data_IF_311870833600
#
_entry.id   IF_311870833600
#
_cell.length_a   1.000
_cell.length_b   1.000
_cell.length_c   1.000
_cell.angle_alpha   90.00
_cell.angle_beta   90.00
_cell.angle_gamma   90.00
#
_symmetry.space_group_name_H-M   'P 1'
#
loop_
_entity.id
_entity.type
_entity.pdbx_description
1 polymer ?
#
# COMPACT_ATOMS: atom_id res chain seq x y z
N UNK A 1 -63.74 -2.21 -21.61
CA UNK A 1 -63.00 -2.01 -20.34
C UNK A 1 -62.84 -3.25 -20.18
N UNK A 2 -61.14 -3.04 -20.24
CA UNK A 2 -60.10 -4.75 -19.25
C UNK A 2 -60.35 -6.11 -19.33
N UNK A 3 -59.29 -6.40 -19.92
CA UNK A 3 -58.76 -8.18 -19.43
C UNK A 3 -57.43 -8.36 -20.60
N UNK A 4 -56.63 -7.27 -20.05
CA UNK A 4 -55.58 -7.36 -19.70
C UNK A 4 -55.08 -9.06 -19.45
N UNK A 5 -53.81 -9.47 -19.71
CA UNK A 5 -53.04 -10.51 -19.68
C UNK A 5 -53.76 -11.65 -20.34
N UNK A 6 -53.38 -12.79 -21.22
CA UNK A 6 -52.17 -13.52 -20.96
C UNK A 6 -51.51 -13.87 -22.61
N UNK A 7 -50.42 -13.03 -23.16
CA UNK A 7 -49.12 -14.32 -23.19
C UNK A 7 -48.27 -14.12 -24.37
N UNK A 8 -47.58 -12.95 -24.30
CA UNK A 8 -46.35 -12.50 -24.71
C UNK A 8 -45.54 -13.75 -24.51
N UNK A 9 -44.37 -14.17 -25.49
CA UNK A 9 -43.01 -15.05 -25.29
C UNK A 9 -43.26 -15.98 -25.13
N UNK A 10 -43.53 -17.07 -26.56
CA UNK A 10 -42.54 -18.54 -26.69
C UNK A 10 -42.72 -18.34 -28.07
N UNK A 11 -41.69 -18.17 -29.00
CA UNK A 11 -40.69 -19.12 -28.98
C UNK A 11 -39.55 -18.31 -29.81
N UNK A 12 -38.32 -18.57 -29.30
CA UNK A 12 -37.19 -18.16 -29.77
C UNK A 12 -36.19 -19.37 -29.42
N UNK A 13 -36.68 -20.35 -30.10
CA UNK A 13 -36.09 -22.10 -30.05
C UNK A 13 -34.19 -21.31 -30.55
N UNK A 14 -33.75 -21.26 -28.95
CA UNK A 14 -32.62 -22.31 -28.39
C UNK A 14 -31.59 -23.38 -29.71
N UNK A 15 -30.61 -22.08 -30.34
CA UNK A 15 -29.18 -22.78 -30.44
C UNK A 15 -28.49 -22.29 -29.38
N UNK A 16 -28.49 -23.06 -28.09
CA UNK A 16 -27.90 -22.84 -27.16
C UNK A 16 -26.11 -23.65 -28.19
N UNK A 17 -25.20 -22.53 -28.63
CA UNK A 17 -23.74 -23.21 -28.87
C UNK A 17 -23.36 -23.97 -27.25
N UNK A 18 -23.28 -24.99 -26.84
CA UNK A 18 -23.00 -25.63 -26.39
C UNK A 18 -21.19 -25.74 -26.43
N UNK A 19 -20.98 -24.56 -25.44
CA UNK A 19 -19.28 -24.43 -25.11
C UNK A 19 -18.83 -25.75 -24.46
N UNK A 20 -18.89 -26.93 -24.77
CA UNK A 20 -17.97 -27.56 -24.63
C UNK A 20 -16.71 -27.22 -23.99
N UNK A 21 -16.79 -27.13 -22.30
CA UNK A 21 -15.21 -26.88 -21.57
C UNK A 21 -14.96 -28.16 -21.23
N UNK A 22 -14.09 -28.27 -21.99
CA UNK A 22 -13.30 -30.21 -21.50
C UNK A 22 -12.01 -29.01 -20.26
N UNK A 23 -13.30 -30.12 -19.22
CA UNK A 23 -12.89 -29.23 -17.64
C UNK A 23 -11.47 -30.25 -17.23
N UNK A 24 -10.80 -30.31 -17.88
CA UNK A 24 -9.59 -30.45 -17.46
C UNK A 24 -8.16 -28.87 -17.06
N UNK A 25 -9.41 -28.19 -16.76
CA UNK A 25 -8.01 -27.40 -15.44
C UNK A 25 -7.86 -28.03 -14.41
N UNK A 26 -7.07 -28.98 -14.55
CA UNK A 26 -6.05 -29.46 -13.45
C UNK A 26 -4.98 -28.14 -13.35
N UNK A 27 -5.15 -27.25 -12.33
CA UNK A 27 -4.67 -26.21 -12.08
C UNK A 27 -3.57 -26.52 -11.20
N UNK A 28 -2.24 -26.84 -11.03
CA UNK A 28 -1.30 -27.35 -10.69
C UNK A 28 -1.28 -25.65 -10.05
N UNK A 29 -1.70 -25.79 -8.54
CA UNK A 29 -1.79 -24.22 -7.64
C UNK A 29 -0.76 -25.10 -7.16
N UNK A 30 0.66 -24.65 -7.56
CA UNK A 30 1.98 -24.69 -6.52
C UNK A 30 1.55 -23.92 -5.28
N UNK A 31 1.04 -24.54 -4.02
CA UNK A 31 1.22 -24.00 -3.01
C UNK A 31 2.95 -23.74 -2.63
N UNK A 32 2.80 -22.19 -3.52
CA UNK A 32 4.33 -21.39 -3.31
C UNK A 32 4.09 -21.41 -1.38
N UNK A 33 4.58 -21.79 -0.84
CA UNK A 33 4.79 -21.94 0.73
C UNK A 33 6.01 -20.45 0.83
N UNK A 34 6.01 -19.77 0.13
CA UNK A 34 6.63 -18.37 -0.02
C UNK A 34 6.57 -17.77 1.68
N UNK A 35 6.92 -17.65 2.45
CA UNK A 35 6.82 -17.49 3.96
C UNK A 35 6.42 -15.39 3.11
N UNK A 36 5.14 -15.37 3.58
CA UNK A 36 4.51 -13.77 3.18
C UNK A 36 5.51 -13.11 4.37
N UNK A 37 6.05 -12.23 3.31
CA UNK A 37 7.06 -10.98 4.30
C UNK A 37 6.28 -10.08 4.68
N UNK A 38 6.33 -10.56 6.28
CA UNK A 38 5.71 -9.36 7.23
C UNK A 38 6.62 -8.40 7.56
N UNK A 39 6.59 -7.33 8.25
CA UNK A 39 7.38 -6.11 8.64
C UNK A 39 6.55 -5.90 10.17
N UNK A 40 7.28 -5.67 11.28
CA UNK A 40 6.72 -5.04 12.55
C UNK A 40 6.53 -3.55 11.96
N UNK A 41 5.05 -3.02 12.42
CA UNK A 41 4.52 -1.93 12.64
C UNK A 41 5.29 -1.08 13.33
N UNK A 42 5.98 0.26 12.63
CA UNK A 42 6.29 1.12 13.81
C UNK A 42 5.64 1.97 14.99
N UNK A 43 4.39 2.36 14.44
CA UNK A 43 3.73 2.62 15.54
C UNK A 43 3.00 1.81 17.02
N UNK A 44 2.86 0.28 16.31
CA UNK A 44 2.05 -0.36 17.37
C UNK A 44 2.72 -1.79 17.99
N UNK A 45 3.84 -2.25 17.15
CA UNK A 45 4.82 -3.57 16.67
C UNK A 45 3.93 -4.51 16.30
N UNK A 46 2.89 -4.82 16.10
CA UNK A 46 2.47 -5.88 15.31
C UNK A 46 2.75 -5.92 13.73
N UNK A 47 3.20 -7.43 13.61
CA UNK A 47 3.20 -7.81 12.31
C UNK A 47 2.47 -7.76 11.62
N UNK A 48 2.39 -7.14 10.28
CA UNK A 48 1.74 -6.58 8.91
C UNK A 48 3.14 -6.79 7.36
N UNK A 49 1.54 -7.00 6.89
CA UNK A 49 2.08 -7.65 5.41
C UNK A 49 3.17 -6.10 4.55
N UNK A 50 4.25 -6.42 4.68
CA UNK A 50 4.70 -5.43 3.98
C UNK A 50 4.32 -4.68 2.44
N UNK A 51 3.31 -5.09 1.79
CA UNK A 51 2.68 -5.00 0.80
C UNK A 51 1.10 -4.12 1.40
N UNK A 52 0.93 -3.95 2.98
CA UNK A 52 0.33 -3.31 3.29
C UNK A 52 0.06 -1.05 3.61
N UNK A 53 -0.30 -0.55 2.54
CA UNK A 53 -0.35 0.69 3.39
C UNK A 53 -0.60 1.31 4.26
N UNK A 54 -1.71 0.96 5.33
CA UNK A 54 -2.22 0.93 6.34
C UNK A 54 -1.99 -0.47 7.40
N UNK A 55 -1.80 -0.47 8.27
CA UNK A 55 -1.81 -1.05 9.61
C UNK A 55 -3.26 -1.59 10.27
N UNK A 56 -3.74 -2.57 10.17
CA UNK A 56 -5.46 -2.91 10.50
C UNK A 56 -5.40 -3.12 11.76
N UNK A 57 -4.44 -2.82 12.82
CA UNK A 57 -4.34 -2.59 14.22
C UNK A 57 -4.51 -1.34 14.85
N UNK A 58 -3.79 -0.73 14.47
CA UNK A 58 -4.15 0.76 14.64
C UNK A 58 -4.14 2.08 13.92
N UNK A 59 -4.31 1.61 12.67
CA UNK A 59 -4.99 2.43 11.76
C UNK A 59 -3.62 3.76 11.15
N UNK A 60 -2.80 3.34 11.72
CA UNK A 60 -1.45 4.19 10.96
C UNK A 60 -1.10 3.73 9.77
N UNK A 61 -0.44 4.79 8.74
CA UNK A 61 0.12 4.22 7.66
C UNK A 61 1.38 3.68 7.76
N UNK A 62 1.85 2.44 7.15
CA UNK A 62 2.75 2.14 7.00
C UNK A 62 4.10 2.72 6.05
N UNK A 63 4.43 3.63 6.53
CA UNK A 63 5.31 4.62 5.73
C UNK A 63 6.59 3.89 5.43
N UNK A 64 6.55 3.22 4.23
CA UNK A 64 8.27 2.34 3.69
C UNK A 64 9.08 2.68 4.51
N UNK A 65 9.72 2.53 5.21
CA UNK A 65 11.10 3.18 6.05
C UNK A 65 11.25 4.83 5.84
N UNK A 66 10.73 5.60 5.63
CA UNK A 66 11.68 6.93 6.13
C UNK A 66 12.64 6.58 7.59
N UNK A 67 13.27 5.43 7.43
CA UNK A 67 14.26 5.04 8.56
C UNK A 67 15.61 5.70 7.76
N UNK A 68 15.24 7.35 7.23
CA UNK A 68 16.27 8.49 6.82
C UNK A 68 16.65 8.58 8.16
N UNK A 69 16.16 8.62 9.74
CA UNK A 69 16.56 8.79 10.91
C UNK A 69 17.13 7.65 11.79
N UNK A 70 16.83 6.11 11.59
CA UNK A 70 17.62 5.40 12.07
C UNK A 70 18.94 4.72 12.27
N UNK A 71 19.83 5.14 10.97
CA UNK A 71 20.68 4.39 10.39
C UNK A 71 21.80 5.52 10.05
N UNK A 72 21.34 7.31 10.40
CA UNK A 72 21.96 8.31 10.12
C UNK A 72 23.00 8.46 11.04
N UNK A 73 24.62 8.02 10.92
CA UNK A 73 25.60 8.40 12.47
C UNK A 73 25.68 9.91 12.44
N UNK A 74 25.35 10.01 13.90
CA UNK A 74 25.28 11.30 14.75
C UNK A 74 26.01 12.40 14.33
N UNK A 75 27.48 11.80 13.75
CA UNK A 75 28.37 13.23 13.27
C UNK A 75 27.65 13.97 12.16
N UNK A 76 26.91 13.25 11.55
CA UNK A 76 26.17 14.42 10.30
C UNK A 76 24.70 15.70 10.80
N UNK A 77 24.51 14.94 11.68
CA UNK A 77 23.42 15.53 12.79
C UNK A 77 24.10 16.72 13.10
N UNK A 78 25.23 16.40 13.50
CA UNK A 78 26.13 17.53 14.60
C UNK A 78 26.99 18.57 13.13
N UNK A 79 27.04 18.01 12.29
CA UNK A 79 27.58 18.64 10.94
C UNK A 79 26.49 19.77 10.31
N UNK A 80 25.32 18.80 10.34
CA UNK A 80 23.99 19.87 9.79
C UNK A 80 23.87 21.30 11.11
N UNK A 81 23.95 20.88 12.28
CA UNK A 81 23.62 22.06 13.41
C UNK A 81 24.85 22.91 13.24
N UNK A 82 25.82 22.74 13.63
CA UNK A 82 27.34 23.03 12.70
C UNK A 82 27.47 24.50 12.36
N UNK A 83 26.67 23.89 10.67
CA UNK A 83 26.51 24.16 9.83
C UNK A 83 25.70 25.76 9.58
N UNK A 84 24.37 25.25 10.22
CA UNK A 84 23.14 26.05 10.58
C UNK A 84 23.55 26.92 11.30
N UNK A 85 24.18 27.14 12.52
CA UNK A 85 25.05 28.04 13.66
C UNK A 85 26.03 28.65 13.34
N UNK A 86 26.98 28.30 12.38
CA UNK A 86 27.45 29.42 11.33
C UNK A 86 27.10 29.84 10.58
N UNK A 87 26.17 29.86 9.81
CA UNK A 87 25.46 31.00 9.11
C UNK A 87 24.75 31.73 10.08
N UNK A 88 24.03 31.11 10.80
CA UNK A 88 23.12 32.02 11.69
C UNK A 88 23.62 33.19 12.36
N UNK A 89 25.36 32.93 12.77
CA UNK A 89 26.45 33.79 13.43
C UNK A 89 26.90 34.65 12.38
N UNK A 90 27.02 34.21 11.01
CA UNK A 90 27.31 34.98 10.05
C UNK A 90 26.65 36.27 9.69
N UNK A 91 25.05 35.68 9.66
CA UNK A 91 24.14 36.25 9.43
C UNK A 91 23.50 37.64 10.03
N UNK A 92 23.94 37.25 11.69
CA UNK A 92 23.47 38.05 12.62
C UNK A 92 24.79 38.47 12.96
N UNK A 93 25.85 38.69 12.84
CA UNK A 93 27.11 39.20 12.98
C UNK A 93 27.06 40.14 11.87
N UNK A 94 26.66 40.43 10.79
CA UNK A 94 26.79 40.63 9.25
C UNK A 94 25.52 41.81 9.23
N UNK A 95 24.22 41.45 10.05
CA UNK A 95 23.57 42.34 10.52
C UNK A 95 23.75 43.07 11.95
N UNK A 96 24.43 42.74 12.97
CA UNK A 96 24.53 43.19 13.89
C UNK A 96 26.18 44.71 13.81
N UNK A 97 26.52 43.99 13.10
CA UNK A 97 27.54 44.93 12.44
C UNK A 97 27.85 46.51 11.37
N UNK A 98 26.51 46.79 11.23
CA UNK A 98 25.86 47.82 10.41
C UNK A 98 25.08 48.59 11.06
#
# INVERSE_FOLDING_TARGET
>A
MSDSTENSASDMDDDLIDDGWDGNDEGDWSDDDSPAETIPCPACGIDVYEEADQCPACGEFIVGETAVLADKPTWYVVLAVLGIIAVLIALSGLAGVF
#
